data_IF_610343123962
#
_entry.id   IF_610343123962
#
_cell.length_a   1.000
_cell.length_b   1.000
_cell.length_c   1.000
_cell.angle_alpha   90.00
_cell.angle_beta   90.00
_cell.angle_gamma   90.00
#
_symmetry.space_group_name_H-M   'P 1'
#
loop_
_entity.id
_entity.type
_entity.pdbx_description
1 polymer ?
#
# COMPACT_ATOMS: atom_id res chain seq x y z
N UNK A 1 -16.86 -0.83 20.14
CA UNK A 1 -15.66 -0.41 20.00
C UNK A 1 -15.30 -0.22 18.37
N UNK A 2 -14.49 0.72 18.17
CA UNK A 2 -13.94 0.91 16.53
C UNK A 2 -12.54 1.19 16.79
N UNK A 3 -12.10 0.54 15.68
CA UNK A 3 -10.76 0.75 15.67
C UNK A 3 -10.06 1.12 13.83
N UNK A 4 -9.69 1.94 14.22
CA UNK A 4 -8.90 2.45 12.56
C UNK A 4 -8.00 2.02 12.24
N UNK A 5 -7.80 1.59 10.82
CA UNK A 5 -6.93 1.10 10.06
C UNK A 5 -6.89 1.79 8.73
N UNK A 6 -5.33 2.04 7.74
CA UNK A 6 -5.44 2.87 6.49
C UNK A 6 -5.07 1.95 5.36
N UNK A 7 -5.17 2.07 4.16
CA UNK A 7 -5.01 1.51 3.44
C UNK A 7 -4.22 2.36 2.32
N UNK A 8 -2.96 2.03 1.64
CA UNK A 8 -2.15 3.19 0.72
C UNK A 8 -1.76 2.29 -0.29
N UNK A 9 -2.56 2.93 -1.80
CA UNK A 9 -2.12 2.24 -2.82
C UNK A 9 -2.03 3.80 -3.61
N UNK A 10 -0.57 3.57 -3.65
CA UNK A 10 -0.27 3.80 -4.88
C UNK A 10 0.10 3.53 -6.07
N UNK A 11 -0.87 4.51 -7.33
CA UNK A 11 -1.15 3.96 -8.75
C UNK A 11 -0.29 5.04 -9.55
N UNK A 12 0.76 4.07 -10.79
CA UNK A 12 1.11 4.97 -11.51
C UNK A 12 0.23 4.55 -13.04
N UNK A 13 0.52 4.98 -14.00
CA UNK A 13 -0.16 4.48 -15.59
C UNK A 13 0.66 4.64 -16.40
N UNK A 14 0.57 3.72 -16.99
CA UNK A 14 1.19 3.57 -18.39
C UNK A 14 -0.19 3.68 -20.04
N UNK A 15 -0.16 4.82 -19.99
CA UNK A 15 -1.59 5.25 -20.92
C UNK A 15 -2.70 5.17 -19.92
N UNK A 16 -3.21 4.39 -20.33
CA UNK A 16 -4.92 4.08 -19.53
C UNK A 16 -4.45 2.67 -18.25
N UNK A 17 -2.81 2.14 -18.53
CA UNK A 17 -3.26 1.09 -17.51
C UNK A 17 -2.88 1.39 -16.59
N UNK A 18 -3.59 1.15 -15.46
CA UNK A 18 -2.37 1.20 -14.28
C UNK A 18 -2.14 0.40 -13.27
N UNK A 19 -0.94 0.60 -12.71
CA UNK A 19 0.22 -0.26 -11.82
C UNK A 19 0.03 -0.07 -10.41
N UNK A 20 -0.15 -0.72 -9.77
CA UNK A 20 -0.54 -0.10 -8.17
C UNK A 20 1.04 -1.07 -7.45
N UNK A 21 1.10 -0.54 -6.63
CA UNK A 21 2.26 -0.25 -5.68
C UNK A 21 1.59 -1.68 -4.59
N UNK A 22 1.98 -3.06 -4.30
CA UNK A 22 1.57 -4.04 -3.70
C UNK A 22 3.24 -4.67 -3.09
N UNK A 23 2.62 -5.03 -1.49
CA UNK A 23 3.71 -5.91 -0.94
C UNK A 23 2.94 -7.49 -0.61
N UNK A 24 3.87 -8.31 -0.66
CA UNK A 24 4.08 -9.24 0.04
C UNK A 24 3.90 -9.86 1.59
N UNK A 25 3.19 -10.07 2.59
CA UNK A 25 3.38 -10.12 3.76
C UNK A 25 4.02 -11.05 4.06
N UNK A 26 5.05 -11.09 4.86
CA UNK A 26 6.46 -11.67 5.51
C UNK A 26 5.98 -13.16 5.92
N UNK A 27 4.91 -13.40 6.53
CA UNK A 27 4.81 -13.75 7.75
C UNK A 27 3.34 -15.04 7.41
N UNK A 28 2.13 -14.11 6.27
CA UNK A 28 1.24 -14.85 5.91
C UNK A 28 1.27 -15.52 4.33
N UNK A 29 2.67 -14.63 3.94
CA UNK A 29 2.93 -14.84 2.41
C UNK A 29 1.55 -13.93 1.27
N UNK A 30 0.83 -13.43 2.05
CA UNK A 30 -0.31 -12.84 0.85
C UNK A 30 0.03 -11.82 0.47
N UNK A 31 -0.15 -11.18 -0.81
CA UNK A 31 -0.02 -9.97 -1.44
C UNK A 31 -1.26 -8.94 -1.32
N UNK A 32 -0.79 -8.10 -0.68
CA UNK A 32 -1.24 -6.74 -0.48
C UNK A 32 -1.21 -5.41 -0.95
N UNK A 33 -2.74 -4.69 -0.48
CA UNK A 33 -2.04 -2.98 -0.77
C UNK A 33 -1.35 -2.91 0.92
N UNK A 34 -0.15 -1.75 0.75
CA UNK A 34 0.14 -1.29 1.98
C UNK A 34 -1.16 -1.31 2.91
N UNK A 35 -1.40 -1.78 4.37
CA UNK A 35 -1.84 -1.99 5.00
C UNK A 35 -1.96 -1.65 6.53
N UNK A 36 -2.20 -0.81 6.92
CA UNK A 36 -1.80 -0.97 8.76
C UNK A 36 -2.61 -0.04 9.92
N UNK A 37 -2.55 0.05 10.73
CA UNK A 37 -3.14 0.33 11.99
C UNK A 37 -2.60 1.55 12.21
N UNK A 38 -3.85 2.64 12.45
CA UNK A 38 -3.75 4.41 12.72
C UNK A 38 -3.21 3.93 14.14
N UNK A 39 -2.09 4.95 14.91
CA UNK A 39 -2.11 5.44 16.10
C UNK A 39 -3.20 6.45 15.99
N UNK A 40 -2.80 6.28 17.75
CA UNK A 40 -4.47 7.31 17.97
C UNK A 40 -3.97 8.78 18.36
N UNK A 41 -3.02 9.20 17.66
CA UNK A 41 -2.65 10.25 17.12
C UNK A 41 -3.08 10.44 15.06
N UNK A 42 -3.12 9.56 14.85
CA UNK A 42 -3.62 9.63 13.70
C UNK A 42 -5.22 9.26 13.44
N UNK A 43 -5.79 9.08 14.04
CA UNK A 43 -7.43 9.00 14.04
C UNK A 43 -7.79 9.88 12.95
N UNK A 44 -7.53 10.89 13.88
CA UNK A 44 -8.19 12.33 13.39
C UNK A 44 -7.79 12.88 11.96
N UNK A 45 -6.54 12.13 11.55
CA UNK A 45 -6.14 12.35 9.69
C UNK A 45 -5.36 11.02 9.42
N UNK A 46 -6.22 10.51 9.17
CA UNK A 46 -6.18 8.93 8.12
C UNK A 46 -5.16 8.85 7.50
N UNK A 47 -4.73 10.06 6.53
CA UNK A 47 -3.84 9.88 5.84
C UNK A 47 -2.55 9.86 6.52
N UNK A 48 -2.15 10.55 6.99
CA UNK A 48 -0.50 9.99 8.13
C UNK A 48 -0.43 9.04 8.39
N UNK A 49 -1.36 8.44 8.60
CA UNK A 49 -1.67 6.62 8.84
C UNK A 49 -1.20 5.78 7.48
N UNK A 50 -1.74 6.61 6.58
CA UNK A 50 -1.58 5.73 5.34
C UNK A 50 0.16 5.97 5.20
N UNK A 51 0.32 7.31 5.21
CA UNK A 51 1.59 7.65 4.51
C UNK A 51 2.68 7.17 5.10
N UNK A 52 2.66 6.85 6.67
CA UNK A 52 3.59 6.42 7.63
C UNK A 52 3.64 4.90 7.36
N UNK A 53 2.56 4.19 7.30
CA UNK A 53 2.63 2.91 6.80
C UNK A 53 2.98 2.63 5.21
N UNK A 54 2.84 3.47 4.51
CA UNK A 54 3.97 3.03 3.06
C UNK A 54 5.18 3.44 3.15
N UNK A 55 5.67 4.09 4.09
CA UNK A 55 7.60 4.39 3.81
C UNK A 55 7.53 3.13 5.43
N UNK A 56 6.78 2.66 6.10
CA UNK A 56 7.52 1.47 7.08
C UNK A 56 7.25 -0.15 5.95
N UNK A 57 6.03 0.12 5.25
CA UNK A 57 6.09 -1.61 4.76
C UNK A 57 6.90 -1.43 3.59
N UNK A 58 7.37 -0.27 2.76
CA UNK A 58 8.30 -0.36 1.60
C UNK A 58 9.81 -0.36 2.04
N UNK A 59 10.00 -0.61 3.37
CA UNK A 59 10.95 -0.32 4.06
C UNK A 59 12.25 1.10 3.84
N UNK A 60 11.11 1.91 3.97
CA UNK A 60 12.20 3.22 3.50
C UNK A 60 12.10 3.88 2.08
N UNK A 61 11.63 2.99 1.20
CA UNK A 61 11.76 3.12 -0.41
C UNK A 61 11.10 3.85 -0.86
N UNK A 62 9.44 3.69 -0.35
CA UNK A 62 8.77 5.29 -1.09
C UNK A 62 8.23 5.84 0.01
N UNK A 63 8.19 7.12 -0.05
CA UNK A 63 7.85 8.21 1.08
C UNK A 63 7.03 9.25 0.43
N UNK A 64 5.89 9.73 0.26
CA UNK A 64 4.92 10.36 -0.30
C UNK A 64 4.68 11.29 0.90
N UNK A 65 5.18 13.09 0.48
CA UNK A 65 4.73 13.51 1.74
C UNK A 65 3.34 14.39 0.99
N UNK A 66 3.04 15.00 0.20
CA UNK A 66 2.07 15.36 -0.57
C UNK A 66 2.32 14.74 -2.05
N UNK A 67 0.66 14.81 -2.60
CA UNK A 67 0.31 14.38 -3.59
C UNK A 67 -1.28 14.10 -3.96
N UNK A 68 -1.68 13.99 -5.14
CA UNK A 68 -3.04 13.84 -5.77
C UNK A 68 -3.10 12.59 -5.05
N UNK A 69 -4.38 12.61 -5.00
CA UNK A 69 -5.04 11.38 -4.05
C UNK A 69 -6.58 11.07 -4.07
N UNK A 70 -6.85 10.13 -4.22
CA UNK A 70 -9.08 10.37 -3.83
C UNK A 70 -8.77 8.82 -2.68
N UNK A 71 -10.07 8.82 -2.30
CA UNK A 71 -9.89 8.35 -1.21
C UNK A 71 -11.68 7.91 -1.13
N UNK A 72 -11.56 6.45 -0.21
CA UNK A 72 -12.90 5.71 0.48
C UNK A 72 -12.67 5.61 1.46
N UNK A 73 -13.77 4.50 1.97
CA UNK A 73 -13.27 3.81 3.31
C UNK A 73 -14.64 2.80 3.11
N UNK A 74 -14.37 1.62 4.17
CA UNK A 74 -15.21 0.56 4.22
C UNK A 74 -15.31 0.20 5.89
N UNK A 75 -16.24 -0.55 5.74
CA UNK A 75 -16.07 -1.42 7.72
C UNK A 75 -16.29 -2.94 7.73
N UNK A 76 -15.61 -3.18 8.07
CA UNK A 76 -15.72 -4.76 8.94
C UNK A 76 -15.73 -4.64 10.11
N UNK A 77 -16.77 -5.69 10.31
CA UNK A 77 -16.79 -6.58 12.03
C UNK A 77 -15.48 -7.68 12.00
N UNK A 78 -14.52 -7.01 13.06
CA UNK A 78 -13.88 -8.11 13.55
C UNK A 78 -14.51 -8.74 14.35
N UNK A 79 -15.44 -8.89 15.34
CA UNK A 79 -16.11 -9.43 16.48
C UNK A 79 -17.50 -9.04 16.56
N UNK A 80 -18.55 -9.06 17.43
CA UNK A 80 -19.81 -8.48 17.47
C UNK A 80 -19.38 -7.25 18.02
N UNK A 81 -18.53 -7.15 18.73
CA UNK A 81 -18.32 -5.54 19.79
C UNK A 81 -17.63 -4.74 18.56
N UNK A 82 -16.61 -5.18 17.89
CA UNK A 82 -15.23 -4.28 17.26
C UNK A 82 -15.76 -4.29 16.00
N UNK A 83 -15.81 -3.06 15.41
CA UNK A 83 -15.51 -2.50 13.99
C UNK A 83 -14.33 -2.03 14.08
N UNK A 84 -13.96 -2.26 12.33
CA UNK A 84 -12.35 -1.83 11.67
C UNK A 84 -12.72 -1.12 10.60
N UNK A 85 -12.55 -0.14 11.03
CA UNK A 85 -12.99 1.02 9.79
C UNK A 85 -11.75 1.56 8.99
N UNK A 86 -11.53 1.25 7.77
CA UNK A 86 -10.65 1.30 6.69
C UNK A 86 -10.84 2.68 5.95
N UNK A 87 -9.80 3.45 5.91
CA UNK A 87 -9.46 4.18 5.03
C UNK A 87 -8.71 4.08 3.96
N UNK A 88 -9.66 3.98 2.68
CA UNK A 88 -8.14 3.56 1.81
C UNK A 88 -8.06 4.89 1.25
N UNK A 89 -6.86 5.01 0.27
CA UNK A 89 -5.82 6.25 -0.34
C UNK A 89 -5.14 5.71 -1.13
N UNK A 90 -6.34 6.25 -2.54
CA UNK A 90 -5.16 5.97 -4.09
C UNK A 90 -4.71 6.85 -4.29
N UNK A 91 -3.36 7.13 -4.52
CA UNK A 91 -2.31 8.15 -4.51
C UNK A 91 -1.75 8.04 -6.11
N UNK A 92 -1.63 8.46 -6.50
CA UNK A 92 -1.08 9.47 -8.31
C UNK A 92 0.39 9.44 -8.16
N UNK A 93 1.37 8.36 -8.33
CA UNK A 93 2.65 8.89 -8.59
C UNK A 93 2.91 8.02 -10.25
N UNK A 94 4.00 9.38 -9.97
CA UNK A 94 4.41 9.32 -12.17
C UNK A 94 5.84 8.76 -11.78
N UNK A 95 5.69 7.31 -11.79
CA UNK A 95 7.43 6.34 -12.03
C UNK A 95 6.61 5.77 -13.54
N UNK A 96 8.39 5.98 -13.77
CA UNK A 96 8.24 5.33 -15.20
C UNK A 96 8.35 3.44 -15.08
N UNK A 97 8.26 2.72 -15.88
CA UNK A 97 8.69 1.27 -15.85
C UNK A 97 10.42 0.96 -14.76
N UNK A 98 11.35 2.15 -15.61
CA UNK A 98 12.44 1.98 -15.20
C UNK A 98 12.50 2.50 -13.37
N UNK A 99 11.74 3.28 -13.08
CA UNK A 99 11.56 4.11 -12.19
C UNK A 99 11.53 3.15 -10.85
N UNK A 100 10.18 2.51 -11.40
CA UNK A 100 9.89 1.01 -10.52
C UNK A 100 10.58 -0.05 -10.56
N UNK A 101 11.08 -0.60 -11.52
CA UNK A 101 12.24 -2.05 -11.56
C UNK A 101 13.44 -1.11 -10.18
N UNK A 102 13.99 0.30 -10.29
CA UNK A 102 14.54 0.75 -9.53
C UNK A 102 14.08 0.70 -8.09
N UNK A 103 13.14 1.31 -8.02
CA UNK A 103 11.92 1.13 -6.28
C UNK A 103 12.35 0.05 -6.01
N UNK A 104 11.77 -1.20 -6.90
CA UNK A 104 12.05 -2.78 -6.53
C UNK A 104 13.34 -3.44 -5.90
N UNK A 105 14.20 -2.92 -6.62
CA UNK A 105 15.67 -3.28 -6.16
C UNK A 105 16.28 -2.65 -5.08
N UNK A 106 15.93 -1.41 -4.72
CA UNK A 106 16.30 -0.72 -3.79
C UNK A 106 15.71 -1.42 -2.18
N UNK A 107 14.38 -1.73 -2.50
CA UNK A 107 13.21 -2.90 -1.60
C UNK A 107 14.17 -3.95 -1.07
N UNK A 108 14.26 -4.87 -2.76
CA UNK A 108 15.18 -5.72 -1.87
C UNK A 108 16.71 -5.57 -1.71
N UNK A 109 17.42 -4.83 -1.67
CA UNK A 109 18.86 -4.15 -0.73
C UNK A 109 18.30 -3.71 0.12
N UNK A 110 17.23 -2.79 0.68
CA UNK A 110 17.06 -3.35 2.42
C UNK A 110 16.78 -4.13 3.07
N UNK A 111 16.20 -5.11 2.27
CA UNK A 111 15.71 -6.40 2.93
C UNK A 111 17.21 -7.33 2.95
N UNK A 112 18.43 -7.44 2.21
CA UNK A 112 19.55 -7.99 2.02
C UNK A 112 20.22 -7.25 3.71
N UNK A 113 20.16 -6.19 3.76
CA UNK A 113 21.12 -5.13 5.37
C UNK A 113 20.17 -5.75 6.07
N UNK A 114 18.57 -5.82 6.37
CA UNK A 114 18.28 -6.02 7.57
C UNK A 114 18.71 -7.77 7.58
N UNK A 115 18.49 -8.73 6.57
CA UNK A 115 19.01 -10.16 6.89
C UNK A 115 20.60 -9.99 7.69
N UNK A 116 21.25 -9.05 6.89
CA UNK A 116 22.80 -9.59 7.47
C UNK A 116 22.63 -9.08 8.89
N UNK A 117 21.69 -7.72 9.16
CA UNK A 117 21.60 -7.58 10.79
C UNK A 117 21.33 -8.41 11.52
N UNK A 118 20.61 -8.75 11.57
CA UNK A 118 20.02 -10.13 12.40
C UNK A 118 21.23 -11.15 12.55
N UNK A 119 21.97 -11.77 11.26
CA UNK A 119 22.90 -12.79 10.97
C UNK A 119 23.94 -12.50 12.18
N UNK A 120 24.08 -10.70 12.36
CA UNK A 120 25.22 -10.27 13.06
C UNK A 120 24.77 -9.75 14.67
N UNK A 121 23.36 -10.15 14.77
CA UNK A 121 22.54 -10.04 15.98
C UNK A 121 22.41 -8.37 16.31
N UNK A 122 22.73 -7.77 15.26
CA UNK A 122 22.49 -6.24 15.21
C UNK A 122 20.79 -5.56 15.21
N UNK A 123 20.52 -4.30 15.97
CA UNK A 123 19.37 -3.77 15.71
C UNK A 123 18.85 -3.65 14.62
N UNK A 124 17.35 -3.73 14.34
CA UNK A 124 16.70 -3.70 13.34
C UNK A 124 15.37 -2.83 13.84
N UNK A 125 14.81 -2.49 12.14
CA UNK A 125 13.40 -1.40 12.69
C UNK A 125 12.26 -2.81 12.16
N UNK A 126 11.22 -3.07 13.54
CA UNK A 126 10.71 -4.15 13.05
C UNK A 126 9.74 -3.30 12.15
N UNK A 127 8.94 -2.46 11.70
CA UNK A 127 8.45 -2.13 11.45
C UNK A 127 8.75 -1.67 9.77
N UNK A 128 10.04 -1.79 9.75
CA UNK A 128 10.81 -2.25 7.97
C UNK A 128 10.66 -3.54 7.69
N UNK A 129 10.10 -4.91 8.65
CA UNK A 129 10.64 -5.93 8.15
C UNK A 129 9.17 -6.39 8.20
N UNK A 130 8.28 -6.21 7.73
CA UNK A 130 7.38 -6.51 7.93
C UNK A 130 6.46 -7.29 6.39
N UNK A 131 7.07 -7.11 5.29
CA UNK A 131 7.08 -7.65 3.79
C UNK A 131 8.50 -8.02 3.19
N UNK A 132 8.43 -8.97 2.51
CA UNK A 132 9.53 -9.57 2.15
C UNK A 132 9.34 -9.45 0.31
N UNK A 133 8.43 -9.05 -0.06
CA UNK A 133 8.56 -8.17 -1.54
C UNK A 133 7.55 -7.34 -1.77
N UNK A 134 8.00 -6.39 -2.98
CA UNK A 134 7.56 -5.47 -3.46
C UNK A 134 7.18 -5.59 -4.89
N UNK A 135 6.00 -5.51 -5.19
CA UNK A 135 5.67 -4.91 -6.87
C UNK A 135 5.15 -3.76 -7.20
N UNK A 136 4.86 -3.56 -8.69
CA UNK A 136 4.25 -3.18 -9.24
C UNK A 136 3.36 -3.44 -10.22
N UNK A 137 1.74 -3.83 -10.07
CA UNK A 137 1.58 -4.98 -10.38
C UNK A 137 0.05 -4.52 -11.13
N UNK A 138 -0.06 -4.76 -12.61
CA UNK A 138 -1.25 -4.24 -13.17
C UNK A 138 -2.39 -5.05 -12.19
N UNK A 139 -3.22 -4.98 -12.51
CA UNK A 139 -4.56 -5.13 -11.74
C UNK A 139 -4.82 -7.02 -11.92
N UNK A 140 -4.51 -7.18 -13.29
CA UNK A 140 -4.83 -8.53 -13.62
C UNK A 140 -3.35 -9.13 -13.39
N UNK A 141 -1.96 -9.06 -12.83
CA UNK A 141 -1.15 -9.76 -12.53
C UNK A 141 -1.20 -9.76 -10.78
N UNK A 142 -1.95 -8.79 -10.18
CA UNK A 142 -2.09 -8.99 -8.89
C UNK A 142 -2.88 -9.99 -8.81
N UNK A 143 -4.56 -9.82 -9.69
CA UNK A 143 -5.61 -11.01 -8.85
C UNK A 143 -4.73 -12.28 -9.17
N UNK A 144 -3.55 -12.36 -9.93
CA UNK A 144 -2.96 -14.37 -10.14
C UNK A 144 -2.40 -14.37 -9.33
N UNK A 145 -2.39 -13.61 -8.10
CA UNK A 145 -1.46 -13.78 -6.99
C UNK A 145 -2.03 -14.00 -5.65
N UNK A 146 -1.55 -15.32 -4.94
CA UNK A 146 -2.70 -15.01 -3.36
C UNK A 146 -2.71 -13.62 -3.09
N UNK A 147 -4.08 -13.33 -2.70
CA UNK A 147 -4.44 -11.98 -1.92
C UNK A 147 -5.25 -12.54 -0.95
N UNK A 148 -4.70 -11.54 0.49
CA UNK A 148 -5.64 -11.30 1.28
C UNK A 148 -7.23 -11.58 1.32
N UNK A 149 -8.40 -11.93 1.74
CA UNK A 149 -9.21 -12.07 1.18
C UNK A 149 -10.21 -10.88 1.57
N UNK A 150 -9.82 -9.94 2.99
CA UNK A 150 -10.25 -9.01 3.01
C UNK A 150 -10.35 -7.30 1.78
N UNK A 151 -8.55 -7.80 1.47
CA UNK A 151 -8.70 -6.77 0.03
C UNK A 151 -8.97 -7.10 -0.79
N UNK A 152 -9.18 -8.38 -1.47
CA UNK A 152 -10.00 -8.53 -2.42
C UNK A 152 -11.77 -8.51 -2.41
N UNK A 153 -12.07 -8.67 -1.39
CA UNK A 153 -13.82 -8.33 -0.56
C UNK A 153 -13.91 -6.99 -0.50
N UNK A 154 -13.35 -6.48 -0.21
CA UNK A 154 -13.68 -4.82 0.02
C UNK A 154 -13.02 -3.75 -0.85
N UNK A 155 -11.90 -4.01 -1.65
CA UNK A 155 -11.06 -3.16 -2.21
C UNK A 155 -11.53 -3.59 -3.69
N UNK A 156 -11.30 -4.64 -4.10
CA UNK A 156 -11.16 -5.28 -5.46
C UNK A 156 -12.36 -5.29 -6.07
N UNK A 157 -13.18 -5.62 -5.43
CA UNK A 157 -14.62 -5.81 -5.59
C UNK A 157 -15.58 -4.71 -5.23
N UNK A 158 -14.91 -3.21 -4.66
CA UNK A 158 -15.85 -2.20 -4.86
C UNK A 158 -15.20 -0.85 -5.57
N UNK A 159 -17.04 -0.69 -6.45
CA UNK A 159 -16.68 0.43 -7.39
C UNK A 159 -15.96 1.51 -7.02
N UNK A 160 -16.45 1.60 -5.52
CA UNK A 160 -15.56 3.65 -5.09
C UNK A 160 -14.02 2.93 -5.21
N UNK A 161 -13.71 1.58 -5.12
CA UNK A 161 -11.96 2.00 -6.12
C UNK A 161 -11.71 2.24 -7.20
N UNK A 162 -12.54 1.50 -7.97
CA UNK A 162 -12.39 1.91 -9.60
C UNK A 162 -12.70 3.26 -9.83
N UNK A 163 -13.61 3.91 -9.27
CA UNK A 163 -14.19 5.53 -9.38
C UNK A 163 -12.80 6.28 -9.15
N UNK A 164 -11.90 5.83 -7.91
CA UNK A 164 -10.95 6.85 -7.41
C UNK A 164 -9.30 6.47 -8.43
N UNK A 165 -9.36 5.39 -8.61
CA UNK A 165 -8.35 4.87 -9.70
C UNK A 165 -8.81 5.99 -11.27
N UNK A 166 -9.98 6.15 -11.79
CA UNK A 166 -10.26 6.43 -12.91
C UNK A 166 -10.46 8.26 -13.15
N UNK A 167 -10.30 8.61 -12.01
CA UNK A 167 -10.26 10.11 -11.54
C UNK A 167 -8.72 10.38 -11.39
N UNK A 168 -8.47 9.64 -10.62
CA UNK A 168 -6.59 10.14 -10.93
C UNK A 168 -6.22 9.92 -12.49
N UNK A 169 -6.68 8.87 -13.59
CA UNK A 169 -6.23 8.89 -14.25
C UNK A 169 -6.58 9.69 -15.40
N UNK A 170 -7.91 10.78 -15.47
CA UNK A 170 -8.07 11.49 -15.87
C UNK A 170 -7.29 13.15 -15.65
N UNK A 171 -6.91 13.59 -14.02
CA UNK A 171 -6.01 14.45 -13.89
C UNK A 171 -5.02 14.37 -14.53
N UNK A 172 -4.40 13.31 -14.71
CA UNK A 172 -3.02 12.78 -15.35
C UNK A 172 -3.27 13.11 -16.69
N UNK A 173 -4.43 13.22 -17.74
CA UNK A 173 -4.43 13.70 -19.26
C UNK A 173 -5.07 15.15 -18.90
N UNK A 174 -5.27 16.24 -17.79
CA UNK A 174 -5.43 17.13 -18.05
C UNK A 174 -4.34 18.21 -18.13
N UNK A 175 -3.12 17.57 -17.60
CA UNK A 175 -2.02 18.01 -17.47
C UNK A 175 -1.25 18.33 -18.70
N UNK A 176 -1.90 17.51 -19.52
CA UNK A 176 -1.01 17.70 -20.74
C UNK A 176 -1.87 18.25 -21.96
#
# INVERSE_FOLDING_TARGET
MKKYKSIAVPVTFTGDKPRFLTVRDKRFKDWIFVTGGCRRREIFNPIRCALRELEEETRGVVSLKKGEYTEFKFIVKESPTVDLEYNVFVFFVDYTRPEQQDLIKKFNDEKQKTIAKKIQKQPIKRTHDENDFMSFDTLQEFRMKKQWDRITKNVLENQEFYSCVTSLNRKSFSIK
#
